data_IF_236685016923
#
_entry.id   IF_236685016923
#
_cell.length_a   1.000
_cell.length_b   1.000
_cell.length_c   1.000
_cell.angle_alpha   90.00
_cell.angle_beta   90.00
_cell.angle_gamma   90.00
#
_symmetry.space_group_name_H-M   'P 1'
#
loop_
_entity.id
_entity.type
_entity.pdbx_description
1 polymer ?
#
# COMPACT_ATOMS: atom_id res chain seq x y z
N UNK A 1 -20.31 5.81 13.61
CA UNK A 1 -20.34 5.51 11.98
C UNK A 1 -19.03 5.50 11.54
N UNK A 2 -18.92 4.02 10.89
CA UNK A 2 -20.32 2.86 10.28
C UNK A 2 -19.41 2.33 9.40
N UNK A 3 -18.97 1.29 9.50
CA UNK A 3 -18.10 0.51 8.12
C UNK A 3 -17.79 -0.95 8.88
N UNK A 4 -18.43 -1.07 10.32
CA UNK A 4 -18.28 -2.33 10.60
C UNK A 4 -19.29 -3.21 10.74
N UNK A 5 -19.59 -3.82 10.01
CA UNK A 5 -20.62 -5.02 9.77
C UNK A 5 -20.41 -6.04 8.16
N UNK A 6 -20.36 -5.18 6.87
CA UNK A 6 -21.00 -5.80 5.76
C UNK A 6 -20.00 -6.86 5.30
N UNK A 7 -18.50 -7.09 5.52
CA UNK A 7 -17.78 -7.46 4.77
C UNK A 7 -16.91 -8.46 5.68
N UNK A 8 -17.11 -9.22 6.56
CA UNK A 8 -16.59 -9.94 7.11
C UNK A 8 -16.29 -11.36 6.80
N UNK A 9 -16.21 -11.73 5.56
CA UNK A 9 -15.86 -13.08 4.87
C UNK A 9 -15.57 -12.65 3.60
N UNK A 10 -15.22 -11.84 2.79
CA UNK A 10 -14.51 -11.17 1.76
C UNK A 10 -12.91 -11.27 1.20
N UNK A 11 -11.73 -10.96 2.47
CA UNK A 11 -10.40 -10.94 2.35
C UNK A 11 -9.65 -11.81 2.97
N UNK A 12 -9.73 -12.82 2.42
CA UNK A 12 -9.03 -13.77 2.55
C UNK A 12 -7.63 -14.05 2.47
N UNK A 13 -7.09 -12.78 1.94
CA UNK A 13 -5.69 -12.34 2.06
C UNK A 13 -5.69 -10.57 2.28
N UNK A 14 -6.32 -10.38 3.28
CA UNK A 14 -6.11 -8.95 4.14
C UNK A 14 -5.62 -7.60 3.24
N UNK A 15 -6.24 -7.58 2.16
CA UNK A 15 -5.76 -6.67 0.96
C UNK A 15 -6.31 -5.42 1.13
N UNK A 16 -7.01 -4.80 2.40
CA UNK A 16 -7.34 -3.37 2.90
C UNK A 16 -6.13 -2.91 3.40
N UNK A 17 -5.13 -3.76 3.62
CA UNK A 17 -3.87 -3.29 4.49
C UNK A 17 -3.30 -2.81 3.54
N UNK A 18 -3.35 -2.36 2.34
CA UNK A 18 -2.67 -1.83 1.15
C UNK A 18 -3.47 -0.46 0.79
N UNK A 19 -4.57 -0.60 1.23
CA UNK A 19 -5.21 0.77 0.75
C UNK A 19 -4.79 1.65 1.78
N UNK A 20 -5.00 1.14 3.20
CA UNK A 20 -4.47 1.87 4.67
C UNK A 20 -3.24 2.22 4.20
N UNK A 21 -2.62 1.68 3.77
CA UNK A 21 -1.21 1.80 3.63
C UNK A 21 -0.47 3.38 2.92
N UNK A 22 -1.48 2.81 1.62
CA UNK A 22 -1.26 4.18 0.47
C UNK A 22 -2.20 5.03 0.74
N UNK A 23 -3.09 5.40 1.24
CA UNK A 23 -3.78 6.32 2.00
C UNK A 23 -3.27 7.73 1.96
N UNK A 24 -2.09 7.79 2.61
CA UNK A 24 -1.62 9.29 3.24
C UNK A 24 -0.56 9.78 1.73
N UNK A 25 -0.79 8.66 1.08
CA UNK A 25 1.04 8.51 -0.17
C UNK A 25 0.95 8.56 -1.39
N UNK A 26 -0.45 7.78 -1.89
CA UNK A 26 -1.01 7.94 -3.19
C UNK A 26 -0.78 9.14 -4.05
N UNK A 27 -1.51 10.44 -3.64
CA UNK A 27 -1.23 11.72 -4.34
C UNK A 27 0.33 12.19 -4.76
N UNK A 28 0.43 11.87 -3.45
CA UNK A 28 2.09 11.82 -4.17
C UNK A 28 3.16 10.80 -4.84
N UNK A 29 3.21 9.78 -4.67
CA UNK A 29 3.43 8.60 -5.72
C UNK A 29 2.97 8.84 -6.90
N UNK A 30 1.66 9.62 -7.50
CA UNK A 30 0.78 10.03 -8.52
C UNK A 30 1.68 10.62 -8.87
N UNK A 31 2.10 11.70 -7.97
CA UNK A 31 2.65 13.15 -8.73
C UNK A 31 3.85 12.97 -9.20
N UNK A 32 4.84 12.26 -8.11
CA UNK A 32 6.19 11.86 -8.90
C UNK A 32 6.18 11.24 -10.12
N UNK A 33 5.58 9.58 -10.10
CA UNK A 33 5.38 9.15 -11.56
C UNK A 33 4.78 9.91 -12.80
N UNK A 34 3.88 10.96 -12.44
CA UNK A 34 3.63 11.51 -13.66
C UNK A 34 4.95 12.38 -14.15
N UNK A 35 5.66 13.20 -12.81
CA UNK A 35 6.76 14.07 -13.09
C UNK A 35 8.14 12.94 -13.72
N UNK A 36 7.76 11.58 -13.44
CA UNK A 36 9.12 10.89 -14.50
C UNK A 36 9.84 10.73 -12.90
N UNK A 37 10.39 10.91 -11.76
CA UNK A 37 10.96 11.13 -10.61
C UNK A 37 10.53 10.33 -9.49
N UNK A 38 10.64 9.25 -8.79
CA UNK A 38 10.80 9.05 -7.42
C UNK A 38 11.75 9.58 -6.65
N UNK A 39 11.32 10.43 -5.78
CA UNK A 39 11.77 11.15 -4.41
C UNK A 39 11.28 10.75 -3.13
N UNK A 40 9.94 9.79 -2.93
CA UNK A 40 9.40 9.80 -1.65
C UNK A 40 9.68 9.17 -1.38
N UNK A 41 9.41 7.92 0.29
CA UNK A 41 9.24 6.63 0.41
C UNK A 41 8.18 5.97 0.48
N UNK A 42 7.82 6.10 -0.73
CA UNK A 42 6.30 4.48 -1.28
C UNK A 42 6.08 3.31 -1.77
N UNK A 43 7.81 2.90 -2.29
CA UNK A 43 7.69 1.94 -3.15
C UNK A 43 7.24 0.91 -2.76
N UNK A 44 7.38 0.39 -1.72
CA UNK A 44 6.78 -0.55 -0.44
C UNK A 44 5.45 -1.21 -0.55
N UNK A 45 4.33 0.15 -0.61
CA UNK A 45 3.08 -0.41 -0.27
C UNK A 45 2.34 0.18 -1.70
N UNK A 46 2.94 1.13 -2.57
CA UNK A 46 2.40 1.58 -3.86
C UNK A 46 2.53 0.53 -5.34
N UNK A 47 3.73 -0.13 -5.12
CA UNK A 47 4.65 -1.16 -5.66
C UNK A 47 4.95 -2.35 -4.52
N UNK A 48 4.06 -3.18 -4.18
CA UNK A 48 4.29 -4.45 -3.39
C UNK A 48 5.39 -5.31 -3.95
N UNK A 49 6.04 -6.43 -3.40
CA UNK A 49 6.98 -7.19 -3.62
C UNK A 49 6.37 -8.15 -3.26
N UNK A 50 7.24 -9.67 -3.42
CA UNK A 50 6.67 -11.07 -3.03
C UNK A 50 7.53 -11.34 -1.51
N UNK A 51 7.08 -11.56 -0.86
CA UNK A 51 7.50 -12.04 0.89
C UNK A 51 8.75 -12.58 0.55
N UNK A 52 9.90 -12.44 1.17
CA UNK A 52 10.78 -12.94 1.12
C UNK A 52 11.90 -12.16 0.20
N UNK A 53 11.79 -11.44 -0.65
CA UNK A 53 12.67 -10.29 -1.32
C UNK A 53 13.01 -9.09 -0.73
N UNK A 54 12.63 -8.95 0.18
CA UNK A 54 13.26 -8.19 1.14
C UNK A 54 13.72 -8.14 2.09
N UNK A 55 15.25 -7.60 2.55
CA UNK A 55 15.31 -7.89 3.80
C UNK A 55 14.90 -6.94 5.16
N UNK A 56 14.32 -5.72 4.95
CA UNK A 56 14.34 -4.91 5.82
C UNK A 56 12.55 -5.13 5.99
N UNK A 57 12.33 -4.51 7.76
CA UNK A 57 10.91 -4.66 8.14
C UNK A 57 9.92 -3.83 7.28
N UNK A 58 10.15 -2.83 6.86
CA UNK A 58 9.50 -2.51 5.51
C UNK A 58 9.47 -3.38 4.37
N UNK A 59 9.84 -4.34 4.57
CA UNK A 59 9.81 -5.25 2.73
C UNK A 59 9.36 -6.70 3.00
N UNK A 60 8.79 -7.02 4.55
CA UNK A 60 8.28 -8.06 4.67
C UNK A 60 6.89 -8.13 5.50
#
# INVERSE_FOLDING_TARGET
MGKASLAMHSDPYDLDRFLMAQAPAYDIALAELIGGRKLTHWMWYVFPQLQGLGRSSMAQ
#
